data_IF_772637985962
#
_entry.id   IF_772637985962
#
_cell.length_a   1.000
_cell.length_b   1.000
_cell.length_c   1.000
_cell.angle_alpha   90.00
_cell.angle_beta   90.00
_cell.angle_gamma   90.00
#
_symmetry.space_group_name_H-M   'P 1'
#
loop_
_entity.id
_entity.type
_entity.pdbx_description
1 polymer ?
#
# COMPACT_ATOMS: atom_id res chain seq x y z
N UNK A 1 -11.10 13.73 -10.00
CA UNK A 1 -11.18 12.70 -10.87
C UNK A 1 -9.44 12.66 -11.27
N UNK A 2 -8.63 11.95 -11.09
CA UNK A 2 -6.93 11.61 -11.12
C UNK A 2 -7.36 11.33 -13.06
N UNK A 3 -6.92 12.06 -13.80
CA UNK A 3 -6.53 11.30 -15.25
C UNK A 3 -5.50 10.84 -15.31
N UNK A 4 -4.85 9.79 -15.46
CA UNK A 4 -3.94 8.60 -15.76
C UNK A 4 -3.77 8.97 -16.96
N UNK A 5 -2.75 9.92 -17.79
CA UNK A 5 -2.21 9.66 -19.30
C UNK A 5 -1.81 8.61 -19.62
N UNK A 6 -2.28 7.40 -20.43
CA UNK A 6 -2.30 5.73 -21.04
C UNK A 6 -1.32 6.16 -22.13
N UNK A 7 0.07 6.48 -22.28
CA UNK A 7 0.44 6.02 -23.16
C UNK A 7 0.87 4.28 -23.21
N UNK A 8 0.53 3.93 -24.14
CA UNK A 8 0.90 2.15 -24.68
C UNK A 8 2.19 1.90 -24.47
N UNK A 9 1.96 0.67 -23.53
CA UNK A 9 3.51 0.35 -22.95
C UNK A 9 4.17 0.68 -22.04
N UNK A 10 3.70 2.10 -21.14
CA UNK A 10 4.29 2.29 -19.90
C UNK A 10 3.45 1.99 -19.01
N UNK A 11 3.99 1.26 -18.12
CA UNK A 11 3.76 1.18 -16.84
C UNK A 11 3.54 2.45 -15.92
N UNK A 12 2.12 2.50 -15.61
CA UNK A 12 2.21 4.11 -14.52
C UNK A 12 2.56 3.32 -13.42
N UNK A 13 3.51 4.33 -12.54
CA UNK A 13 3.72 3.86 -11.40
C UNK A 13 3.77 5.38 -10.58
N UNK A 14 2.49 5.46 -9.94
CA UNK A 14 2.45 6.36 -8.90
C UNK A 14 3.73 6.37 -7.46
N UNK A 15 4.58 7.07 -7.45
CA UNK A 15 5.43 7.55 -6.27
C UNK A 15 4.38 7.45 -5.15
N UNK A 16 4.21 6.89 -4.09
CA UNK A 16 3.60 7.76 -2.80
C UNK A 16 4.28 7.55 -1.58
N UNK A 17 3.78 8.65 -0.69
CA UNK A 17 4.20 8.23 0.85
C UNK A 17 3.38 7.69 1.61
N UNK A 18 3.77 6.73 2.57
CA UNK A 18 2.55 6.00 3.58
C UNK A 18 2.96 6.70 4.85
N UNK A 19 1.84 6.78 5.67
CA UNK A 19 2.09 6.98 7.46
C UNK A 19 0.98 5.61 7.76
N UNK A 20 1.72 5.44 8.38
CA UNK A 20 1.73 4.32 9.01
C UNK A 20 0.73 4.71 11.15
N UNK A 21 -0.73 4.85 10.51
CA UNK A 21 -0.96 5.83 11.79
C UNK A 21 -1.18 4.99 13.03
N UNK A 22 -0.88 3.76 13.49
CA UNK A 22 -0.96 2.87 14.46
C UNK A 22 0.75 3.29 15.40
N UNK A 23 1.59 3.10 14.47
CA UNK A 23 3.02 3.82 15.04
C UNK A 23 3.25 5.11 15.14
N UNK A 24 2.39 5.97 14.32
CA UNK A 24 2.81 7.77 13.67
C UNK A 24 4.24 7.46 12.79
N UNK A 25 4.79 6.68 12.09
CA UNK A 25 6.04 6.05 11.24
C UNK A 25 5.39 6.38 10.24
N UNK A 26 6.41 7.24 9.46
CA UNK A 26 6.26 7.34 7.78
C UNK A 26 7.24 6.93 7.03
N UNK A 27 6.64 5.77 6.03
CA UNK A 27 7.28 5.33 4.99
C UNK A 27 7.29 5.92 3.52
N UNK A 28 8.62 6.27 3.39
CA UNK A 28 9.07 6.40 1.66
C UNK A 28 9.21 5.56 0.88
N UNK A 29 9.28 6.19 -0.75
CA UNK A 29 9.59 5.10 -1.73
C UNK A 29 8.38 3.95 -2.02
N UNK A 30 7.08 4.10 -1.57
CA UNK A 30 6.57 3.52 -1.60
C UNK A 30 5.64 3.72 -3.11
N UNK A 31 5.42 2.79 -3.86
CA UNK A 31 5.10 2.80 -5.14
C UNK A 31 3.31 1.94 -5.35
N UNK A 32 3.08 2.76 -5.99
CA UNK A 32 1.57 1.90 -6.78
C UNK A 32 1.34 1.97 -7.91
N UNK A 33 1.58 0.78 -8.73
CA UNK A 33 1.43 -0.03 -9.63
C UNK A 33 0.48 -0.23 -10.64
N UNK A 34 0.25 0.24 -11.41
CA UNK A 34 -1.10 -0.20 -12.63
C UNK A 34 -0.02 -1.68 -13.47
N UNK A 35 -0.86 -2.30 -13.41
CA UNK A 35 -0.58 -3.85 -14.32
C UNK A 35 -1.77 -4.08 -15.06
N UNK A 36 -1.58 -4.22 -16.17
CA UNK A 36 -2.32 -4.59 -17.42
C UNK A 36 -2.90 -5.65 -17.42
N UNK A 37 -1.76 -6.53 -16.99
CA UNK A 37 -1.99 -7.90 -16.84
C UNK A 37 -2.70 -8.87 -16.10
N UNK A 38 -3.29 -8.36 -15.05
CA UNK A 38 -4.05 -8.52 -14.00
C UNK A 38 -5.28 -7.56 -13.54
N UNK A 39 -5.35 -6.73 -14.73
CA UNK A 39 -6.22 -5.29 -14.62
C UNK A 39 -6.42 -4.86 -13.44
N UNK A 40 -5.35 -4.58 -12.56
CA UNK A 40 -5.08 -4.04 -11.14
C UNK A 40 -3.62 -3.29 -10.23
N UNK A 41 -4.12 -2.70 -9.16
CA UNK A 41 -2.76 -2.08 -9.06
C UNK A 41 -2.11 -2.67 -8.24
N UNK A 42 -0.82 -2.95 -7.54
CA UNK A 42 -0.24 -3.67 -6.78
C UNK A 42 0.65 -2.91 -6.09
N UNK A 43 0.80 -2.55 -4.99
CA UNK A 43 1.86 -1.58 -3.82
C UNK A 43 3.09 -2.46 -3.31
N UNK A 44 4.09 -1.74 -4.26
CA UNK A 44 5.21 -2.28 -4.15
C UNK A 44 6.03 -1.02 -3.28
N UNK A 45 7.87 -1.69 -3.79
CA UNK A 45 8.52 -0.44 -3.01
C UNK A 45 9.04 -1.14 -1.33
N UNK A 46 8.49 -0.13 -0.54
CA UNK A 46 8.92 -0.30 0.66
C UNK A 46 7.65 -1.43 1.39
N UNK A 47 6.49 -1.38 0.60
CA UNK A 47 6.04 -2.61 1.12
C UNK A 47 6.07 -3.90 1.96
N UNK A 48 7.30 -4.37 1.34
CA UNK A 48 8.08 -5.58 2.29
C UNK A 48 8.83 -5.00 3.58
N UNK A 49 9.19 -3.75 3.38
CA UNK A 49 9.72 -3.68 4.94
C UNK A 49 7.91 -3.05 5.97
N UNK A 50 7.07 -2.56 5.51
CA UNK A 50 5.96 -2.65 6.39
C UNK A 50 5.56 -3.88 7.03
N UNK A 51 5.65 -4.63 6.17
CA UNK A 51 5.06 -6.24 6.27
C UNK A 51 6.28 -6.75 6.84
N UNK A 52 7.26 -6.71 7.08
CA UNK A 52 8.64 -7.18 7.82
C UNK A 52 8.20 -6.58 9.62
N UNK A 53 8.16 -5.00 9.43
CA UNK A 53 8.13 -4.14 10.63
C UNK A 53 7.09 -4.77 11.51
N UNK A 54 5.77 -4.73 10.98
CA UNK A 54 4.26 -4.69 12.01
C UNK A 54 4.02 -6.44 11.53
N UNK A 55 4.86 -7.07 11.42
CA UNK A 55 5.11 -8.41 10.89
C UNK A 55 3.73 -8.61 10.74
N UNK A 56 3.40 -8.72 9.54
CA UNK A 56 1.56 -9.04 8.67
C UNK A 56 2.04 -10.02 8.35
N UNK A 57 0.88 -10.99 8.16
CA UNK A 57 0.92 -12.32 8.34
C UNK A 57 -0.15 -12.43 6.82
N UNK A 58 0.01 -13.46 6.39
CA UNK A 58 -1.30 -13.75 5.30
C UNK A 58 -2.46 -14.05 6.00
N UNK A 59 -3.77 -13.40 5.68
CA UNK A 59 -5.18 -12.91 6.33
C UNK A 59 -4.79 -11.86 7.37
N UNK A 60 -3.69 -11.41 7.69
CA UNK A 60 -3.93 -9.62 8.57
C UNK A 60 -5.00 -8.69 7.49
N UNK A 61 -5.85 -7.94 8.37
CA UNK A 61 -6.78 -7.32 7.28
C UNK A 61 -5.85 -5.55 7.82
N UNK A 62 -5.45 -4.84 6.87
CA UNK A 62 -4.57 -3.96 6.28
C UNK A 62 -6.06 -3.08 6.25
N UNK A 63 -6.08 -1.54 6.81
CA UNK A 63 -6.79 -0.42 6.20
C UNK A 63 -5.45 0.59 5.39
N UNK A 64 -6.28 1.05 4.28
CA UNK A 64 -5.55 1.78 3.43
C UNK A 64 -6.42 2.73 3.42
N UNK A 65 -6.23 3.99 2.90
CA UNK A 65 -7.16 5.31 3.29
C UNK A 65 -5.88 6.55 2.45
N UNK A 66 -6.62 7.15 1.31
CA UNK A 66 -5.72 8.25 0.64
C UNK A 66 -6.17 9.53 1.05
N UNK A 67 -5.16 10.59 1.97
CA UNK A 67 -5.65 11.30 2.11
C UNK A 67 -5.24 12.54 0.65
N UNK A 68 -6.26 13.36 0.30
CA UNK A 68 -6.11 14.00 -0.84
C UNK A 68 -5.83 15.47 -0.66
N UNK A 69 -5.67 15.84 0.81
CA UNK A 69 -4.59 17.04 1.21
C UNK A 69 -3.57 17.14 1.28
N UNK A 70 -3.01 15.78 2.30
CA UNK A 70 -1.89 16.12 2.29
C UNK A 70 -0.68 14.98 1.15
N UNK A 71 -1.55 14.70 0.19
CA UNK A 71 -1.31 13.51 -0.47
C UNK A 71 -0.62 12.25 0.12
N UNK A 72 -0.97 11.53 0.87
CA UNK A 72 -0.30 10.33 1.44
C UNK A 72 -1.46 9.44 1.46
N UNK A 73 -1.10 8.00 2.03
CA UNK A 73 -1.23 6.88 1.95
C UNK A 73 -1.55 6.50 3.20
N UNK A 74 -2.49 6.37 3.76
CA UNK A 74 -2.56 5.89 5.38
C UNK A 74 -3.01 4.44 5.60
N UNK A 75 -2.36 3.75 6.75
CA UNK A 75 -2.18 2.85 6.84
C UNK A 75 -2.54 2.19 8.29
N UNK A 76 -3.03 1.02 8.30
CA UNK A 76 -3.21 0.47 9.89
C UNK A 76 -3.49 -0.94 10.22
N UNK A 77 -2.61 -1.51 10.99
CA UNK A 77 -3.78 -3.33 11.06
C UNK A 77 -5.16 -2.83 11.78
N UNK A 78 -6.28 -3.66 10.88
CA UNK A 78 -7.55 -3.05 11.51
C UNK A 78 -7.90 -5.08 12.33
N UNK A 79 -7.30 -6.18 11.62
CA UNK A 79 -7.40 -7.42 12.38
C UNK A 79 -6.55 -8.32 12.64
N UNK A 80 -5.85 -8.75 13.23
CA UNK A 80 -5.15 -9.92 12.30
C UNK A 80 -5.41 -11.15 12.65
N UNK A 81 -4.29 -11.85 11.47
CA UNK A 81 -4.84 -13.18 11.81
C UNK A 81 -4.84 -13.88 13.21
N UNK A 82 -6.20 -15.06 12.92
CA UNK A 82 -6.29 -15.82 14.28
C UNK A 82 -5.28 -16.81 13.94
N UNK A 83 -4.51 -17.14 15.15
CA UNK A 83 -3.46 -18.04 15.63
C UNK A 83 -4.01 -18.94 15.51
N UNK A 84 -3.11 -20.09 14.36
CA UNK A 84 -3.41 -21.30 13.89
C UNK A 84 -3.48 -22.12 15.46
N UNK A 85 -4.93 -22.78 15.80
CA UNK A 85 -4.88 -23.46 16.71
C UNK A 85 -4.50 -24.64 16.07
N UNK A 86 -3.37 -24.72 16.71
CA UNK A 86 -2.22 -25.91 16.89
C UNK A 86 -3.40 -27.15 17.18
#
# INVERSE_FOLDING_TARGET
>A
MVTVLETPGKVSCLRVRLVDDDEGRVYEGMKLTYYDSYNGYVLNGAWNKICKNRCLKVKDRVGLYWDPVDKVLHFSVRQRAEAARD
#
